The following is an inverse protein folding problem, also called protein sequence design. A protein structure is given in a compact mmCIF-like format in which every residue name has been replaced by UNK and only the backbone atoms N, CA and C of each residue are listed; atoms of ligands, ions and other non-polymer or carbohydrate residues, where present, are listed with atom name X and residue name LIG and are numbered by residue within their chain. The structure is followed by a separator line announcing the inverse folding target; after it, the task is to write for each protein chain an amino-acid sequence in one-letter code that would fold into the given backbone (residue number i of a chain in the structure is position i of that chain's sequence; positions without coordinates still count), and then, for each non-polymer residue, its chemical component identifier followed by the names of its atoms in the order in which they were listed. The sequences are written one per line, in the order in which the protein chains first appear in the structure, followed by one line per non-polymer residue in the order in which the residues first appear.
data_IF_480110261663
#
_entry.id   IF_480110261663
#
_cell.length_a   1.000
_cell.length_b   1.000
_cell.length_c   1.000
_cell.angle_alpha   90.00
_cell.angle_beta   90.00
_cell.angle_gamma   90.00
#
_symmetry.space_group_name_H-M   'P 1'
#
loop_
_entity.id
_entity.type
_entity.pdbx_description
1 polymer ?
#
# COMPACT_ATOMS: atom_id res chain seq x y z
N UNK A 1 -18.98 -0.93 -19.07
CA UNK A 1 -17.86 -0.35 -18.69
C UNK A 1 -16.20 -1.62 -18.18
N UNK A 2 -15.42 -1.40 -19.34
CA UNK A 2 -14.37 -1.64 -19.15
C UNK A 2 -13.75 -1.16 -17.70
N UNK A 3 -13.61 -1.68 -16.54
CA UNK A 3 -13.18 -1.11 -15.46
C UNK A 3 -11.95 -0.75 -15.59
N UNK A 4 -11.35 -0.03 -15.17
CA UNK A 4 -10.22 0.20 -15.28
C UNK A 4 -9.52 -0.32 -13.73
N UNK A 5 -8.57 -1.35 -14.60
CA UNK A 5 -8.09 -2.75 -13.69
C UNK A 5 -6.37 -2.17 -13.56
N UNK A 6 -6.29 -1.40 -12.53
CA UNK A 6 -5.07 -0.45 -11.88
C UNK A 6 -4.17 -1.77 -11.90
N UNK A 7 -2.92 -1.53 -11.92
CA UNK A 7 -2.06 -2.43 -10.85
C UNK A 7 -2.27 -2.23 -9.68
N UNK A 8 -1.53 -2.76 -8.45
CA UNK A 8 -1.29 -2.36 -6.94
C UNK A 8 -0.98 -1.21 -6.90
N UNK A 9 0.57 -1.20 -7.51
CA UNK A 9 1.03 0.08 -6.74
C UNK A 9 0.59 1.59 -7.77
N UNK A 10 -0.32 1.02 -8.84
CA UNK A 10 -0.88 2.43 -9.52
C UNK A 10 -2.00 2.92 -8.81
N UNK A 11 -3.30 1.60 -8.06
CA UNK A 11 -3.47 1.97 -7.29
C UNK A 11 -3.33 2.99 -5.83
N UNK A 12 -2.65 2.14 -5.23
CA UNK A 12 -1.88 2.67 -4.09
C UNK A 12 -1.39 3.94 -4.22
N UNK A 13 -0.73 4.38 -5.70
CA UNK A 13 0.00 5.75 -5.66
C UNK A 13 -0.80 6.86 -6.24
N UNK A 14 -2.13 6.78 -6.85
CA UNK A 14 -3.37 7.15 -6.80
C UNK A 14 -3.93 7.81 -5.31
N UNK A 15 -3.94 7.02 -4.66
CA UNK A 15 -5.02 7.41 -3.16
C UNK A 15 -3.90 7.74 -2.48
N UNK A 16 -2.44 7.58 -2.16
CA UNK A 16 -1.58 7.95 -2.02
C UNK A 16 -1.21 9.95 -2.16
N UNK A 17 -1.31 9.87 -3.54
CA UNK A 17 -1.18 11.44 -3.83
C UNK A 17 -2.66 12.23 -3.32
N UNK A 18 -3.66 11.43 -3.62
CA UNK A 18 -4.49 12.46 -2.99
C UNK A 18 -4.78 12.66 -1.25
N UNK A 19 -4.48 11.09 -0.64
CA UNK A 19 -4.06 11.52 0.88
C UNK A 19 -3.40 12.57 0.80
N UNK A 20 -2.10 12.23 0.78
CA UNK A 20 -0.97 13.45 1.04
C UNK A 20 -1.21 14.64 1.01
N UNK A 21 -2.27 14.90 -0.86
CA UNK A 21 -2.57 16.60 -0.68
C UNK A 21 -3.40 17.51 0.32
N UNK A 22 -4.23 16.31 0.79
CA UNK A 22 -5.04 17.13 2.33
C UNK A 22 -4.37 17.61 3.46
N UNK A 23 -2.68 16.59 3.60
CA UNK A 23 -2.17 17.54 4.59
C UNK A 23 -1.67 19.17 4.47
N UNK A 24 -1.20 19.55 5.64
CA UNK A 24 -0.22 21.04 5.05
C UNK A 24 1.09 20.32 4.70
N UNK A 25 1.06 21.35 4.11
CA UNK A 25 2.83 21.51 3.02
C UNK A 25 3.65 20.64 3.71
N UNK A 26 4.08 21.46 5.33
CA UNK A 26 5.34 20.72 5.77
C UNK A 26 5.10 19.04 5.97
N UNK A 27 3.97 18.81 6.37
CA UNK A 27 3.83 17.83 6.61
C UNK A 27 3.70 16.56 5.22
N UNK A 28 3.54 16.87 3.72
CA UNK A 28 3.29 15.85 3.35
C UNK A 28 4.73 15.20 2.72
N UNK A 29 5.99 15.63 3.36
CA UNK A 29 7.28 14.99 3.21
C UNK A 29 7.38 13.89 4.33
N UNK A 30 7.11 14.21 5.41
CA UNK A 30 7.49 13.42 7.13
C UNK A 30 6.03 12.48 7.41
N UNK A 31 5.04 12.95 7.10
CA UNK A 31 3.88 12.43 7.62
C UNK A 31 3.81 10.75 7.55
N UNK A 32 3.92 10.24 8.36
CA UNK A 32 4.27 8.56 8.37
C UNK A 32 2.90 7.91 7.72
N UNK A 33 3.54 6.86 6.68
CA UNK A 33 2.72 6.05 5.82
C UNK A 33 2.60 4.79 6.95
N UNK A 34 1.24 4.48 6.89
CA UNK A 34 0.86 3.47 7.39
C UNK A 34 0.47 2.55 6.67
N UNK A 35 0.74 1.23 5.82
CA UNK A 35 0.07 0.02 4.80
C UNK A 35 -0.34 -0.71 5.21
N UNK A 36 -1.77 -0.88 5.26
CA UNK A 36 -2.35 -2.69 5.63
C UNK A 36 -2.61 -3.12 4.57
N UNK A 37 -1.65 -4.25 4.28
CA UNK A 37 -1.16 -4.70 3.16
C UNK A 37 -1.94 -6.23 3.22
N UNK A 38 -2.44 -6.77 4.48
CA UNK A 38 -3.22 -8.07 5.09
C UNK A 38 -3.42 -8.83 3.36
N UNK A 39 -4.49 -8.55 2.45
CA UNK A 39 -4.80 -9.10 1.22
C UNK A 39 -3.59 -9.31 0.43
N UNK A 40 -2.78 -8.06 0.05
CA UNK A 40 -1.63 -8.00 -1.07
C UNK A 40 -0.42 -8.84 -0.38
N UNK A 41 -0.06 -9.36 0.90
CA UNK A 41 0.61 -10.11 1.47
C UNK A 41 0.44 -11.75 1.28
N UNK A 42 -1.03 -11.92 1.41
CA UNK A 42 -1.96 -13.29 0.92
C UNK A 42 -1.47 -13.85 -0.48
N UNK A 43 -1.67 -12.78 -0.91
CA UNK A 43 -1.77 -13.07 -2.58
C UNK A 43 -0.45 -13.14 -2.92
N UNK A 44 0.45 -12.17 -2.89
CA UNK A 44 1.93 -12.16 -2.91
C UNK A 44 2.21 -13.88 -2.63
N UNK A 45 2.41 -14.23 -1.31
CA UNK A 45 2.82 -15.61 -1.23
C UNK A 45 1.90 -16.71 -2.11
N UNK A 46 0.64 -16.72 -1.82
CA UNK A 46 -0.18 -17.63 -2.89
C UNK A 46 0.76 -17.94 -4.16
N UNK A 47 0.90 -16.68 -4.75
CA UNK A 47 1.30 -16.35 -6.19
C UNK A 47 2.76 -16.82 -6.16
N UNK A 48 3.93 -16.65 -4.87
CA UNK A 48 5.22 -17.14 -4.71
C UNK A 48 4.86 -18.57 -5.08
N UNK A 49 3.93 -19.43 -4.41
CA UNK A 49 3.87 -20.77 -3.81
C UNK A 49 3.70 -21.92 -5.26
N UNK A 50 2.35 -20.79 -5.81
CA UNK A 50 2.34 -21.10 -7.47
C UNK A 50 3.44 -21.02 -7.99
N UNK A 51 3.90 -20.38 -8.46
CA UNK A 51 5.43 -20.22 -8.84
C UNK A 51 6.38 -21.30 -9.07
N UNK A 52 6.81 -21.65 -7.74
CA UNK A 52 7.51 -22.68 -6.80
C UNK A 52 6.84 -24.33 -7.32
N UNK A 53 5.80 -24.03 -7.63
CA UNK A 53 5.01 -25.33 -8.44
C UNK A 53 4.66 -25.73 -9.93
N UNK A 54 5.07 -24.76 -10.51
CA UNK A 54 5.33 -24.47 -12.03
C UNK A 54 6.79 -24.71 -12.51
N UNK A 55 6.08 -26.13 -13.16
CA UNK A 55 7.17 -27.37 -13.63
C UNK A 55 7.96 -26.82 -15.21
N UNK A 56 7.17 -26.08 -15.72
CA UNK A 56 7.70 -25.42 -17.36
C UNK A 56 8.42 -24.37 -17.46
N UNK A 57 8.25 -23.08 -16.00
CA UNK A 57 9.38 -22.60 -15.95
C UNK A 57 10.38 -22.42 -14.79
N UNK A 58 11.93 -22.15 -14.88
CA UNK A 58 12.55 -22.20 -13.58
C UNK A 58 12.14 -20.85 -13.35
N UNK A 59 12.26 -21.05 -11.93
CA UNK A 59 12.46 -19.63 -10.78
C UNK A 59 13.19 -18.74 -11.04
N UNK A 60 12.62 -17.60 -10.91
CA UNK A 60 13.83 -16.59 -11.21
C UNK A 60 13.90 -15.52 -9.65
N UNK A 61 14.74 -14.72 -9.22
CA UNK A 61 14.73 -13.75 -8.23
C UNK A 61 13.45 -12.78 -8.68
N UNK A 62 13.35 -12.17 -9.34
CA UNK A 62 12.08 -11.90 -9.64
C UNK A 62 10.92 -12.17 -9.54
N UNK A 63 10.49 -13.55 -9.32
CA UNK A 63 9.34 -13.72 -8.57
C UNK A 63 9.20 -14.18 -7.21
N UNK A 64 9.71 -13.65 -6.10
CA UNK A 64 9.85 -13.13 -5.41
C UNK A 64 9.53 -11.58 -4.62
N UNK A 65 10.64 -10.65 -5.99
CA UNK A 65 10.92 -9.10 -5.49
C UNK A 65 9.54 -8.46 -6.38
N UNK A 66 9.29 -8.98 -7.25
CA UNK A 66 7.99 -8.13 -7.85
C UNK A 66 6.50 -7.95 -6.46
N UNK A 67 6.16 -8.97 -6.07
CA UNK A 67 4.78 -9.24 -5.29
C UNK A 67 5.57 -8.56 -3.88
N UNK A 68 6.65 -7.70 -3.65
CA UNK A 68 6.85 -7.66 -2.59
C UNK A 68 5.96 -6.38 -1.91
N UNK A 69 5.77 -6.49 -0.73
CA UNK A 69 4.55 -5.10 -0.51
C UNK A 69 5.53 -3.97 -0.73
N UNK A 70 6.23 -3.77 -0.54
CA UNK A 70 7.61 -2.33 -0.57
C UNK A 70 7.19 -2.19 -2.22
N UNK A 71 7.05 -3.12 -2.86
CA UNK A 71 7.10 -2.41 -4.33
C UNK A 71 5.45 -1.63 -4.50
N UNK A 72 4.19 -2.01 -3.58
CA UNK A 72 3.22 -1.42 -3.71
C UNK A 72 3.36 0.22 -3.90
N UNK A 73 4.33 0.73 -2.57
CA UNK A 73 4.26 2.22 -2.14
C UNK A 73 5.38 2.90 -2.71
N UNK A 74 6.67 1.86 -3.50
CA UNK A 74 8.15 2.71 -3.75
C UNK A 74 7.46 3.52 -4.60
N UNK A 75 6.79 3.33 -6.11
CA UNK A 75 6.61 4.32 -6.72
C UNK A 75 6.27 5.81 -6.49
N UNK A 76 5.14 5.85 -5.64
CA UNK A 76 4.70 7.00 -4.80
C UNK A 76 5.48 7.95 -4.01
N UNK A 77 6.74 6.77 -3.04
CA UNK A 77 7.45 7.50 -1.83
C UNK A 77 8.75 8.44 -3.08
N UNK A 78 8.86 7.50 -4.22
CA UNK A 78 9.96 7.66 -5.19
C UNK A 78 9.44 9.02 -5.48
N UNK A 79 8.20 8.89 -6.00
CA UNK A 79 8.05 10.12 -6.88
C UNK A 79 8.03 11.69 -6.08
N UNK A 80 7.28 11.24 -4.79
CA UNK A 80 7.18 12.55 -3.83
C UNK A 80 8.52 12.88 -3.35
N UNK A 81 9.34 12.13 -3.01
CA UNK A 81 10.69 12.21 -2.13
C UNK A 81 10.20 11.93 -0.67
N UNK A 82 9.66 11.44 -0.46
CA UNK A 82 8.97 10.95 0.78
C UNK A 82 9.97 10.63 2.15
N UNK A 83 10.23 11.01 2.64
CA UNK A 83 11.14 10.81 4.22
C UNK A 83 10.75 10.72 5.59
N UNK A 84 9.21 10.52 5.61
CA UNK A 84 8.78 10.03 6.63
C UNK A 84 8.56 8.28 6.75
N UNK A 85 8.61 7.73 7.88
CA UNK A 85 8.71 6.65 8.43
C UNK A 85 7.19 5.92 7.16
N UNK A 86 7.40 4.65 6.99
CA UNK A 86 6.96 3.79 5.94
C UNK A 86 6.83 2.17 6.82
N UNK A 87 5.52 2.34 7.31
CA UNK A 87 5.14 0.79 8.03
C UNK A 87 4.50 -0.03 7.00
N UNK A 88 4.86 -1.16 6.78
CA UNK A 88 4.03 -2.14 6.11
C UNK A 88 3.62 -3.37 6.76
N UNK A 89 2.25 -3.05 6.93
CA UNK A 89 1.75 -4.27 8.21
C UNK A 89 0.68 -5.36 7.38
N UNK A 90 1.35 -6.47 7.89
CA UNK A 90 0.11 -7.57 8.08
C UNK A 90 0.02 -8.06 9.57
N UNK A 91 -1.60 -8.50 9.44
CA UNK A 91 -2.26 -8.68 10.38
C UNK A 91 -2.72 -7.90 11.58
N UNK A 92 -2.85 -6.99 10.82
CA UNK A 92 -3.15 -5.74 12.11
C UNK A 92 -4.42 -5.06 11.30
N UNK A 93 -5.43 -4.79 12.61
CA UNK A 93 -6.80 -4.04 12.31
C UNK A 93 -6.34 -2.33 12.33
N UNK A 94 -6.94 -1.86 11.49
CA UNK A 94 -7.28 -0.48 10.65
C UNK A 94 -6.85 0.25 12.51
N UNK A 95 -7.78 -0.33 13.23
CA UNK A 95 -8.12 0.16 14.93
C UNK A 95 -7.00 0.29 15.39
N UNK A 96 -6.10 -0.61 15.59
CA UNK A 96 -4.70 -0.69 16.07
C UNK A 96 -3.49 0.25 15.53
N UNK A 97 -3.46 0.72 14.70
CA UNK A 97 -2.60 1.49 13.58
C UNK A 97 -3.34 2.86 14.14
N UNK A 98 -4.60 2.94 13.69
CA UNK A 98 -5.19 4.51 14.73
C UNK A 98 -4.86 4.63 16.21
N UNK A 99 -4.97 3.73 16.88
CA UNK A 99 -4.23 4.19 18.43
C UNK A 99 -3.26 4.17 18.41
N UNK A 100 -2.15 3.67 17.51
CA UNK A 100 -0.89 3.87 17.64
C UNK A 100 -0.42 5.35 16.77
N UNK A 101 -1.08 5.48 15.88
CA UNK A 101 -1.49 7.12 14.88
C UNK A 101 -1.62 8.21 15.81
N UNK A 102 -2.45 7.81 16.79
CA UNK A 102 -3.13 8.71 17.64
C UNK A 102 -2.39 9.02 18.97
N UNK A 103 -1.56 7.92 19.39
CA UNK A 103 -0.10 8.08 20.75
C UNK A 103 1.16 8.30 20.20
N UNK A 104 1.35 8.67 19.23
CA UNK A 104 2.32 9.74 18.45
C UNK A 104 2.52 10.60 18.39
N UNK A 105 3.85 11.04 19.01
CA UNK A 105 3.56 12.55 18.63
C UNK A 105 3.75 13.33 17.17
N UNK A 106 2.94 12.86 16.19
CA UNK A 106 2.80 13.06 15.01
C UNK A 106 1.69 13.89 14.98
N UNK A 107 1.60 15.59 14.42
CA UNK A 107 0.66 15.76 13.78
C UNK A 107 -0.12 15.33 12.71
N UNK A 108 0.12 14.79 12.03
CA UNK A 108 -1.15 13.93 10.70
C UNK A 108 0.02 12.40 10.56
N UNK A 109 -0.90 11.59 10.56
CA UNK A 109 -0.50 10.35 9.44
C UNK A 109 -0.84 9.99 8.26
N UNK A 110 -0.97 9.21 7.77
CA UNK A 110 -1.57 8.86 6.27
C UNK A 110 -1.55 7.32 6.30
N UNK A 111 -2.71 6.95 6.63
CA UNK A 111 -3.22 5.21 6.53
C UNK A 111 -3.78 5.25 4.86
N UNK A 112 -3.21 3.84 4.67
CA UNK A 112 -3.39 3.09 3.30
C UNK A 112 -3.63 1.74 3.65
N UNK A 113 -4.91 1.38 2.89
CA UNK A 113 -5.62 -0.18 2.75
C UNK A 113 -5.62 -0.82 1.15
N UNK A 114 -4.87 -1.19 0.57
CA UNK A 114 -4.87 -2.17 -0.54
C UNK A 114 -5.69 -3.28 -0.10
N UNK A 115 -6.46 -3.70 -1.45
CA UNK A 115 -7.12 -4.42 -1.46
C UNK A 115 -7.37 -5.32 -2.96
N UNK A 116 -7.34 -6.37 -2.75
CA UNK A 116 -6.65 -7.16 -3.70
C UNK A 116 -8.10 -7.91 -4.95
N UNK A 117 -8.50 -7.10 -5.63
CA UNK A 117 -9.27 -8.14 -6.50
C UNK A 117 -9.23 -9.04 -7.41
N UNK A 118 -9.97 -10.47 -6.82
CA UNK A 118 -10.15 -11.17 -7.56
C UNK A 118 -10.79 -11.28 -9.00
N UNK A 119 -9.58 -11.44 -9.82
CA UNK A 119 -9.80 -11.23 -11.45
C UNK A 119 -10.22 -12.89 -12.07
N UNK A 120 -9.87 -12.89 -13.38
CA UNK A 120 -10.11 -13.87 -14.37
C UNK A 120 -8.26 -14.71 -14.14
N UNK A 121 -7.24 -13.83 -14.21
CA UNK A 121 -5.91 -14.03 -14.06
C UNK A 121 -5.29 -13.86 -12.45
N UNK A 122 -5.80 -15.38 -11.97
CA UNK A 122 -4.88 -15.04 -11.07
C UNK A 122 -3.81 -14.61 -10.11
N UNK A 123 -2.95 -14.73 -11.16
CA UNK A 123 -1.45 -14.11 -11.26
C UNK A 123 -1.02 -12.52 -11.67
N UNK A 124 -2.43 -11.71 -12.02
CA UNK A 124 -2.52 -10.71 -11.95
C UNK A 124 -3.58 -10.18 -11.91
N UNK A 125 -3.97 -9.94 -10.88
CA UNK A 125 -5.29 -9.38 -10.00
C UNK A 125 -5.38 -8.03 -9.80
N UNK A 126 -6.57 -7.59 -10.73
CA UNK A 126 -6.85 -5.72 -9.97
C UNK A 126 -6.77 -5.56 -8.87
N UNK A 127 -6.21 -4.30 -8.62
CA UNK A 127 -6.38 -3.96 -7.16
C UNK A 127 -7.42 -2.59 -6.76
N UNK A 128 -7.70 -2.26 -6.14
CA UNK A 128 -8.44 -1.27 -5.17
C UNK A 128 -7.83 -0.91 -3.78
N UNK A 129 -7.40 0.93 -3.53
CA UNK A 129 -7.06 1.10 -2.17
C UNK A 129 -7.73 2.12 -2.13
N UNK A 130 -7.85 2.08 -0.42
CA UNK A 130 -8.29 3.26 0.21
C UNK A 130 -6.95 3.88 1.02
N UNK A 131 -7.37 5.68 1.34
CA UNK A 131 -6.43 6.04 1.68
C UNK A 131 -6.92 7.17 3.01
N UNK A 132 -6.71 7.39 4.22
CA UNK A 132 -7.60 8.07 5.05
C UNK A 132 -6.58 9.02 5.74
N UNK A 133 -6.40 10.06 6.07
CA UNK A 133 -5.47 11.42 6.85
C UNK A 133 -6.03 11.15 8.39
N UNK A 134 -5.30 11.01 9.57
CA UNK A 134 -5.57 11.10 10.89
C UNK A 134 -4.70 12.47 11.25
N UNK A 135 -5.16 12.77 12.06
CA UNK A 135 -4.67 14.29 12.68
C UNK A 135 -4.25 15.46 12.19
N UNK A 136 -4.52 14.92 10.96
CA UNK A 136 -4.95 16.78 10.42
C UNK A 136 -5.60 17.46 11.04
N UNK A 137 -5.42 18.83 11.77
CA UNK A 137 -6.05 19.45 12.56
C UNK A 137 -7.13 20.01 11.88
N UNK A 138 -8.06 20.42 12.39
CA UNK A 138 -9.30 20.86 11.94
C UNK A 138 -9.12 22.17 11.10
N UNK A 139 -9.61 22.90 10.36
CA UNK A 139 -8.74 23.96 9.71
C UNK A 139 -9.24 25.36 10.76
N UNK A 140 -9.56 26.23 11.13
CA UNK A 140 -9.69 26.96 12.19
C UNK A 140 -11.38 27.58 11.35
#
# INVERSE_FOLDING_TARGET
MPGLRRTAGEAVSAVLEAAFSLLPEPLRSTAPLYVLCDDYSVFAARRLVERCHDRERRLRPSDSVRPETSELVRPYLTAAGHRGNCYLLAGVPAQSVLRLAATADHPAAVICEPAVLTGDDPLAPGSLAVAAVWGAGSPP
#
